data_IF_043882828925
#
_entry.id   IF_043882828925
#
_cell.length_a   1.000
_cell.length_b   1.000
_cell.length_c   1.000
_cell.angle_alpha   90.00
_cell.angle_beta   90.00
_cell.angle_gamma   90.00
#
_symmetry.space_group_name_H-M   'P 1'
#
loop_
_entity.id
_entity.type
_entity.pdbx_description
1 polymer ?
#
# COMPACT_ATOMS: atom_id res chain seq x y z
N UNK A 1 10.86 -5.45 -0.09
CA UNK A 1 10.23 -4.24 -0.64
C UNK A 1 10.14 -4.01 -2.18
N UNK A 2 9.26 -3.05 -2.78
CA UNK A 2 9.53 -3.44 -4.72
C UNK A 2 8.61 -1.85 -4.39
N UNK A 3 8.62 -1.01 -5.82
CA UNK A 3 7.87 -0.58 -6.63
C UNK A 3 7.16 -0.92 -7.58
N UNK A 4 5.96 -0.89 -7.75
CA UNK A 4 5.23 -1.07 -8.43
C UNK A 4 4.38 -0.37 -9.10
N UNK A 5 3.91 -0.42 -10.79
CA UNK A 5 4.04 0.52 -11.48
C UNK A 5 2.88 -0.24 -11.61
N UNK A 6 1.31 1.13 -12.20
CA UNK A 6 -0.25 0.73 -12.18
C UNK A 6 -0.41 1.80 -13.74
N UNK A 7 -0.88 1.50 -15.00
CA UNK A 7 -0.92 1.90 -15.98
C UNK A 7 -2.68 1.88 -15.88
N UNK A 8 -3.57 2.73 -15.81
CA UNK A 8 -4.70 3.10 -16.51
C UNK A 8 -5.40 3.43 -17.58
N UNK A 9 -6.53 3.05 -17.69
CA UNK A 9 -6.55 2.69 -19.36
C UNK A 9 -6.73 4.19 -20.08
N UNK A 10 -6.98 5.45 -18.94
CA UNK A 10 -5.98 6.79 -19.81
C UNK A 10 -5.31 7.07 -19.73
N UNK A 11 -4.14 6.04 -19.89
CA UNK A 11 -2.75 5.77 -20.20
C UNK A 11 -1.81 6.88 -18.77
N UNK A 12 -2.54 7.09 -17.82
CA UNK A 12 -1.75 7.48 -16.40
C UNK A 12 -1.19 6.57 -15.71
N UNK A 13 0.23 6.57 -15.38
CA UNK A 13 1.19 5.54 -14.75
C UNK A 13 1.00 6.21 -13.06
N UNK A 14 0.49 5.06 -12.18
CA UNK A 14 1.06 5.40 -10.87
C UNK A 14 1.89 3.97 -10.14
N UNK A 15 2.31 4.91 -9.23
CA UNK A 15 3.36 4.01 -8.23
C UNK A 15 3.01 3.80 -6.81
N UNK A 16 3.30 2.57 -6.74
CA UNK A 16 3.01 2.47 -5.07
C UNK A 16 4.12 1.10 -4.42
N UNK A 17 4.88 1.32 -3.80
CA UNK A 17 5.43 1.22 -2.81
C UNK A 17 4.62 -0.15 -2.04
N UNK A 18 5.01 -1.77 -2.28
CA UNK A 18 4.38 -2.68 -2.00
C UNK A 18 5.73 -3.46 -1.03
N UNK A 19 4.84 -3.67 -0.24
CA UNK A 19 5.63 -4.52 1.02
C UNK A 19 4.76 -6.00 1.08
N UNK A 20 5.83 -6.87 1.40
CA UNK A 20 4.62 -8.49 1.58
C UNK A 20 4.80 -8.75 3.07
N UNK A 21 3.66 -8.54 3.65
CA UNK A 21 3.17 -9.27 4.85
C UNK A 21 2.96 -10.19 4.69
N UNK A 22 2.73 -11.40 5.81
CA UNK A 22 2.12 -12.65 6.27
C UNK A 22 0.58 -12.91 6.60
N UNK A 23 -0.14 -13.37 5.75
CA UNK A 23 -1.62 -13.67 6.67
C UNK A 23 -1.42 -14.67 7.54
N UNK A 24 -1.56 -14.38 8.99
CA UNK A 24 -1.89 -15.77 9.21
C UNK A 24 -3.04 -16.43 9.36
N UNK A 25 -4.22 -16.07 8.95
CA UNK A 25 -5.04 -16.59 8.59
C UNK A 25 -5.47 -17.29 7.15
N UNK A 26 -5.16 -16.33 6.38
CA UNK A 26 -5.20 -17.00 5.03
C UNK A 26 -3.38 -18.74 4.89
N UNK A 27 -2.88 -18.17 5.78
CA UNK A 27 -0.95 -18.44 6.08
C UNK A 27 -0.71 -18.65 4.78
N UNK A 28 -0.55 -17.03 4.10
CA UNK A 28 0.42 -16.92 2.45
C UNK A 28 0.66 -15.46 2.94
N UNK A 29 2.00 -15.11 1.95
CA UNK A 29 2.25 -14.29 1.67
C UNK A 29 1.39 -12.54 1.19
N UNK A 30 0.43 -11.87 1.58
CA UNK A 30 0.36 -10.80 0.71
C UNK A 30 0.85 -9.81 0.46
N UNK A 31 0.45 -8.96 -0.82
CA UNK A 31 0.82 -7.87 -0.60
C UNK A 31 0.30 -6.17 -0.38
N UNK A 32 0.95 -5.52 0.46
CA UNK A 32 0.49 -4.41 0.89
C UNK A 32 1.22 -2.71 0.23
N UNK A 33 0.32 -2.14 0.19
CA UNK A 33 0.74 -1.05 -1.29
C UNK A 33 0.20 0.25 -0.58
N UNK A 34 1.29 1.20 -0.54
CA UNK A 34 1.32 2.25 -0.53
C UNK A 34 1.00 3.28 -1.40
N UNK A 35 0.32 4.37 -1.86
CA UNK A 35 0.15 5.13 -2.85
C UNK A 35 1.63 5.83 -2.97
N UNK A 36 2.72 6.39 -3.99
CA UNK A 36 3.31 6.85 -3.81
C UNK A 36 3.59 8.59 -4.44
N UNK A 37 2.68 8.41 -5.71
CA UNK A 37 2.59 9.52 -6.64
C UNK A 37 2.05 8.70 -8.35
N UNK A 38 1.53 9.60 -8.86
CA UNK A 38 1.79 9.64 -10.57
C UNK A 38 3.12 9.32 -11.11
N UNK A 39 3.54 9.33 -12.20
CA UNK A 39 4.40 8.70 -12.60
C UNK A 39 4.70 9.84 -13.85
N UNK A 40 5.58 10.65 -14.02
CA UNK A 40 5.80 11.07 -15.30
C UNK A 40 6.14 10.39 -16.38
N UNK A 41 4.97 10.36 -17.88
CA UNK A 41 5.67 10.05 -18.77
C UNK A 41 7.11 10.12 -18.97
N UNK A 42 7.26 11.33 -19.28
CA UNK A 42 8.63 11.69 -19.88
C UNK A 42 9.80 11.69 -19.54
N UNK A 43 9.98 11.64 -18.05
CA UNK A 43 11.06 11.66 -17.25
C UNK A 43 11.24 10.50 -16.44
N UNK A 44 9.97 9.77 -16.24
CA UNK A 44 9.69 8.32 -15.75
C UNK A 44 10.03 8.58 -14.18
N UNK A 45 10.00 10.02 -13.73
CA UNK A 45 10.40 10.13 -11.79
C UNK A 45 8.79 10.35 -11.41
N UNK A 46 8.43 9.79 -9.94
CA UNK A 46 7.53 9.47 -9.48
C UNK A 46 7.05 11.32 -8.83
N UNK A 47 6.13 11.72 -8.99
CA UNK A 47 5.07 13.14 -8.72
C UNK A 47 4.25 12.64 -7.79
N UNK A 48 4.75 13.03 -6.47
CA UNK A 48 4.04 12.48 -4.80
C UNK A 48 3.18 13.64 -4.95
N UNK A 49 2.06 13.20 -4.47
CA UNK A 49 0.93 14.00 -4.50
C UNK A 49 0.86 14.35 -2.58
N UNK A 50 1.62 14.86 -1.80
CA UNK A 50 1.62 14.60 -0.78
C UNK A 50 1.90 16.02 -0.36
N UNK A 51 2.13 16.99 -1.41
CA UNK A 51 2.13 18.56 -1.16
C UNK A 51 1.15 19.07 -1.21
N UNK A 52 -0.15 18.84 -1.92
CA UNK A 52 -0.93 19.45 -1.93
C UNK A 52 -2.44 19.34 -1.17
N UNK A 53 -2.21 18.61 -0.40
CA UNK A 53 -3.57 18.95 0.78
C UNK A 53 -2.60 18.71 2.15
N UNK A 54 -2.98 19.27 3.54
CA UNK A 54 -2.21 19.24 4.68
C UNK A 54 -2.86 18.16 5.35
N UNK A 55 -1.80 17.10 4.94
CA UNK A 55 -1.84 15.74 5.64
C UNK A 55 -0.45 15.39 5.94
N UNK A 56 0.14 15.50 7.31
CA UNK A 56 1.15 14.88 7.68
C UNK A 56 1.53 13.67 7.47
N UNK A 57 2.47 13.60 7.04
CA UNK A 57 3.32 11.86 7.19
C UNK A 57 2.83 11.32 8.44
N UNK A 58 1.53 10.69 8.54
CA UNK A 58 1.31 9.84 8.89
C UNK A 58 1.80 8.45 8.79
N UNK A 59 3.08 7.97 9.64
CA UNK A 59 3.46 6.62 9.51
C UNK A 59 2.58 5.78 9.98
N UNK A 60 1.43 5.28 8.54
CA UNK A 60 0.18 4.68 9.74
C UNK A 60 1.21 3.08 10.38
N UNK A 61 1.44 3.34 11.21
CA UNK A 61 1.01 2.11 12.32
C UNK A 61 -0.08 1.58 12.48
N UNK A 62 0.11 0.46 11.73
CA UNK A 62 -1.41 -0.87 11.14
C UNK A 62 -1.95 -1.26 12.65
N UNK A 63 -2.57 -0.41 13.35
CA UNK A 63 -2.86 -1.07 14.95
C UNK A 63 -3.72 -2.15 14.12
N UNK A 64 -3.40 -3.20 14.92
CA UNK A 64 -4.10 -4.86 14.56
C UNK A 64 -5.70 -4.87 14.81
N UNK A 65 -6.06 -5.52 13.80
CA UNK A 65 -7.93 -5.81 14.62
C UNK A 65 -7.86 -7.09 15.30
N UNK A 66 -7.98 -6.74 16.24
CA UNK A 66 -7.95 -7.64 17.33
C UNK A 66 -9.40 -8.34 17.50
N UNK A 67 -9.57 -9.55 16.79
CA UNK A 67 -10.24 -10.61 16.75
C UNK A 67 -10.20 -11.32 18.46
N UNK A 68 -11.30 -10.67 19.30
CA UNK A 68 -11.60 -11.47 19.96
C UNK A 68 -12.53 -12.60 19.82
N UNK A 69 -12.42 -14.05 20.63
CA UNK A 69 -13.92 -14.11 20.21
C UNK A 69 -13.32 -15.84 19.93
N UNK A 70 -13.31 -17.24 20.03
CA UNK A 70 -13.89 -18.24 21.37
C UNK A 70 -12.83 -19.16 21.68
N UNK A 71 -12.61 -19.60 22.90
CA UNK A 71 -12.04 -20.85 23.08
C UNK A 71 -13.31 -21.69 22.59
N UNK A 72 -12.57 -22.86 21.71
CA UNK A 72 -13.53 -23.86 21.76
C UNK A 72 -12.79 -25.51 22.56
N UNK A 73 -13.51 -26.12 23.52
CA UNK A 73 -12.68 -27.13 24.23
C UNK A 73 -12.95 -28.22 23.41
N UNK A 74 -11.96 -29.42 23.40
CA UNK A 74 -12.09 -30.70 22.88
C UNK A 74 -11.84 -30.77 21.24
#
# INVERSE_FOLDING_TARGET
>A
MAIVKYKNQSGVTYAYESISEWDPVKKQSRPKRKYLGRVDPETGEIISTAGKRGASQKEGQHTGHKSNRLQDPF
#
